data_IF_157681186083
#
_entry.id   IF_157681186083
#
_cell.length_a   1.000
_cell.length_b   1.000
_cell.length_c   1.000
_cell.angle_alpha   90.00
_cell.angle_beta   90.00
_cell.angle_gamma   90.00
#
_symmetry.space_group_name_H-M   'P 1'
#
loop_
_entity.id
_entity.type
_entity.pdbx_description
1 polymer ?
#
# COMPACT_ATOMS: atom_id res chain seq x y z
N UNK A 1 6.70 1.71 -2.95
CA UNK A 1 7.20 2.28 -3.95
C UNK A 1 7.40 3.77 -3.39
N UNK A 2 7.68 3.89 -2.47
CA UNK A 2 8.71 5.30 -1.91
C UNK A 2 7.76 6.36 -2.12
N UNK A 3 7.78 7.70 -2.88
CA UNK A 3 7.17 8.53 -3.31
C UNK A 3 6.93 8.34 -4.67
N UNK A 4 6.53 7.86 -5.21
CA UNK A 4 6.34 7.07 -6.40
C UNK A 4 4.14 6.37 -6.59
N UNK A 5 4.11 6.82 -8.16
CA UNK A 5 2.41 6.34 -7.54
C UNK A 5 1.70 7.45 -8.24
N UNK A 6 0.54 7.69 -9.04
CA UNK A 6 -0.27 8.47 -9.22
C UNK A 6 -1.31 7.30 -9.15
N UNK A 7 -2.80 7.61 -9.22
CA UNK A 7 -3.76 6.47 -9.58
C UNK A 7 -3.67 5.42 -10.46
N UNK A 8 -3.32 6.35 -12.04
CA UNK A 8 -3.32 5.22 -13.00
C UNK A 8 -2.47 4.15 -13.09
N UNK A 9 -1.07 4.59 -12.56
CA UNK A 9 0.06 4.37 -12.18
C UNK A 9 0.05 2.98 -11.11
N UNK A 10 -1.05 3.31 -10.61
CA UNK A 10 -1.13 2.20 -8.97
C UNK A 10 -1.81 0.96 -9.30
N UNK A 11 -3.02 1.29 -10.53
CA UNK A 11 -4.14 0.49 -10.80
C UNK A 11 -3.36 -0.32 -11.90
N UNK A 12 -2.32 -0.36 -12.87
CA UNK A 12 -1.52 -0.91 -13.46
C UNK A 12 -0.69 -2.08 -12.90
N UNK A 13 -0.22 -1.60 -12.00
CA UNK A 13 1.12 -2.30 -10.79
C UNK A 13 -0.30 -3.09 -10.22
N UNK A 14 -1.11 -3.04 -9.68
CA UNK A 14 -2.09 -3.64 -8.90
C UNK A 14 -2.29 -5.02 -10.44
N UNK A 15 -3.08 -4.65 -11.08
CA UNK A 15 -3.04 -5.27 -12.13
C UNK A 15 -2.48 -6.45 -12.52
N UNK A 16 -1.24 -6.06 -12.99
CA UNK A 16 0.19 -6.91 -12.82
C UNK A 16 0.41 -7.95 -11.70
N UNK A 17 0.08 -7.33 -10.44
CA UNK A 17 0.44 -7.98 -9.40
C UNK A 17 -0.52 -9.07 -9.08
N UNK A 18 -1.52 -8.96 -9.45
CA UNK A 18 -2.94 -9.64 -9.13
C UNK A 18 -3.23 -10.75 -10.47
N UNK A 19 -2.70 -10.42 -11.29
CA UNK A 19 -2.58 -11.36 -13.09
C UNK A 19 -1.53 -12.26 -12.78
N UNK A 20 -0.56 -11.90 -11.62
CA UNK A 20 0.83 -13.55 -11.82
C UNK A 20 0.27 -14.04 -10.90
N UNK A 21 1.03 -15.65 -10.64
CA UNK A 21 0.49 -16.42 -9.93
C UNK A 21 1.76 -16.70 -8.70
N UNK A 22 1.11 -16.04 -7.10
CA UNK A 22 2.37 -15.68 -6.50
C UNK A 22 2.57 -16.86 -5.92
N UNK A 23 3.49 -17.27 -5.10
CA UNK A 23 4.05 -18.44 -4.53
C UNK A 23 3.23 -18.65 -2.99
N UNK A 24 2.68 -19.43 -2.51
CA UNK A 24 1.73 -19.46 -1.31
C UNK A 24 2.47 -19.50 -0.69
N UNK A 25 3.51 -19.71 -0.40
CA UNK A 25 4.67 -19.80 0.53
C UNK A 25 5.17 -19.14 0.79
N UNK A 26 4.92 -17.64 0.50
CA UNK A 26 5.70 -15.88 0.53
C UNK A 26 4.44 -15.09 0.31
N UNK A 27 5.01 -14.78 1.95
CA UNK A 27 4.06 -13.56 2.51
C UNK A 27 4.72 -12.09 1.49
N UNK A 28 3.82 -11.93 0.75
CA UNK A 28 3.57 -10.40 -0.05
C UNK A 28 3.13 -8.95 0.23
N UNK A 29 4.01 -8.04 0.48
CA UNK A 29 3.78 -6.33 1.08
C UNK A 29 3.73 -5.42 0.47
N UNK A 30 2.96 -4.47 0.39
CA UNK A 30 3.57 -3.41 -0.60
C UNK A 30 3.67 -1.80 0.32
N UNK A 31 4.09 -1.38 0.79
CA UNK A 31 4.43 -0.21 0.93
C UNK A 31 3.76 0.97 0.16
N UNK A 32 2.85 1.68 0.27
CA UNK A 32 2.05 2.53 -1.20
C UNK A 32 2.34 4.12 0.01
N UNK A 33 2.60 4.86 -0.76
CA UNK A 33 2.04 6.74 -0.49
C UNK A 33 0.78 6.59 0.38
N UNK A 34 0.74 7.37 1.56
CA UNK A 34 -0.22 7.75 2.62
C UNK A 34 -1.48 7.89 1.82
N UNK A 35 -1.24 9.04 0.91
CA UNK A 35 -2.35 9.57 0.24
C UNK A 35 -3.12 8.78 -0.43
N UNK A 36 -2.55 7.12 -1.28
CA UNK A 36 -3.24 5.91 -1.94
C UNK A 36 -3.90 4.54 -0.87
N UNK A 37 -3.15 4.55 0.52
CA UNK A 37 -3.08 3.90 1.21
C UNK A 37 -4.50 3.30 0.50
N UNK A 38 -5.85 3.39 1.20
CA UNK A 38 -6.93 2.95 0.92
C UNK A 38 -7.70 2.80 -0.42
N UNK A 39 -6.68 3.86 -1.17
CA UNK A 39 -7.49 3.32 -2.97
C UNK A 39 -6.55 1.66 -3.17
N UNK A 40 -5.14 1.55 -2.99
CA UNK A 40 -4.58 0.44 -3.00
C UNK A 40 -4.97 -0.65 -2.47
N UNK A 41 -5.26 -0.70 -0.65
CA UNK A 41 -6.19 -1.40 -0.01
C UNK A 41 -7.71 -2.51 -1.15
N UNK A 42 -8.24 -1.03 -1.26
CA UNK A 42 -9.72 -1.46 -2.40
C UNK A 42 -9.49 -2.46 -3.48
N UNK A 43 -8.12 -2.32 -3.78
CA UNK A 43 -7.84 -2.81 -5.45
C UNK A 43 -6.95 -3.95 -5.08
N UNK A 44 -6.30 -4.61 -4.26
CA UNK A 44 -5.25 -5.93 -3.74
C UNK A 44 -6.37 -6.79 -3.00
N UNK A 45 -5.98 -7.68 -3.52
CA UNK A 45 -6.87 -8.82 -2.33
C UNK A 45 -5.99 -9.23 -1.33
N UNK A 46 -7.07 -9.24 -0.24
CA UNK A 46 -6.81 -9.83 1.04
C UNK A 46 -4.95 -10.40 1.45
N UNK A 47 -5.00 -11.50 0.44
CA UNK A 47 -3.37 -11.79 0.52
C UNK A 47 -2.09 -11.46 0.20
N UNK A 48 -2.37 -9.83 -0.30
CA UNK A 48 -1.39 -9.30 -0.14
C UNK A 48 -1.36 -8.36 0.74
N UNK A 49 -0.65 -7.96 1.47
CA UNK A 49 -0.37 -7.17 2.21
C UNK A 49 -0.42 -5.91 2.29
N UNK A 50 -0.82 -4.34 2.69
CA UNK A 50 -0.38 -3.22 2.48
C UNK A 50 -0.21 -2.47 3.78
N UNK A 51 0.96 -1.73 3.84
CA UNK A 51 1.35 -0.81 4.48
C UNK A 51 1.87 0.43 4.13
N UNK A 52 1.85 1.19 5.52
CA UNK A 52 1.60 2.83 5.54
C UNK A 52 4.06 2.37 5.47
N UNK A 53 4.00 3.40 5.14
CA UNK A 53 5.50 3.64 4.49
C UNK A 53 6.50 5.04 6.03
N UNK A 54 5.03 5.03 6.39
CA UNK A 54 5.97 5.81 7.65
C UNK A 54 4.65 5.77 8.89
N UNK A 55 4.78 6.18 10.19
CA UNK A 55 4.01 6.55 11.19
C UNK A 55 4.29 6.95 12.72
N UNK A 56 3.15 8.00 12.87
CA UNK A 56 3.56 8.05 14.17
C UNK A 56 4.02 7.02 15.43
N UNK A 57 4.37 7.52 16.79
CA UNK A 57 4.57 6.60 17.92
C UNK A 57 3.38 6.72 19.05
N UNK A 58 2.36 7.72 18.59
CA UNK A 58 1.38 7.58 19.35
C UNK A 58 0.04 7.97 18.77
N UNK A 59 -0.74 7.18 19.24
CA UNK A 59 -2.20 7.46 18.65
C UNK A 59 -2.90 8.85 17.77
N UNK A 60 -2.72 9.08 18.67
CA UNK A 60 -3.22 11.43 18.30
C UNK A 60 -2.46 12.18 19.34
N UNK A 61 -2.28 13.31 18.54
CA UNK A 61 -2.49 14.95 19.15
C UNK A 61 -1.69 15.88 17.96
N UNK A 62 -1.08 16.92 18.92
CA UNK A 62 -1.02 18.19 17.48
C UNK A 62 0.51 17.71 16.96
N UNK A 63 0.62 16.97 15.69
CA UNK A 63 1.72 16.56 15.27
C UNK A 63 1.73 16.52 14.11
N UNK A 64 1.20 18.17 13.68
CA UNK A 64 0.77 18.25 11.65
C UNK A 64 1.63 17.48 11.12
N UNK A 65 0.92 16.87 10.15
CA UNK A 65 1.15 16.19 9.18
C UNK A 65 1.91 14.95 9.19
N UNK A 66 1.60 14.46 10.33
CA UNK A 66 1.42 13.05 10.67
C UNK A 66 0.77 12.19 10.72
N UNK A 67 0.77 10.79 10.52
CA UNK A 67 -0.38 9.56 10.86
C UNK A 67 0.02 8.61 11.39
#
# INVERSE_FOLDING_TARGET
>A
WKMNGDKAQIAEIVKTLVACPLDPNTEVVIGSPSVYISYVRGLLPASIGVAGQNSYKVSKGAFTGEV
#
